data_IF_372463396724
#
_entry.id   IF_372463396724
#
_cell.length_a   1.000
_cell.length_b   1.000
_cell.length_c   1.000
_cell.angle_alpha   90.00
_cell.angle_beta   90.00
_cell.angle_gamma   90.00
#
_symmetry.space_group_name_H-M   'P 1'
#
loop_
_entity.id
_entity.type
_entity.pdbx_description
1 polymer ?
#
# COMPACT_ATOMS: atom_id res chain seq x y z
N UNK A 1 0.45 12.83 4.59
CA UNK A 1 -1.14 12.98 3.75
C UNK A 1 -1.46 14.28 2.87
N UNK A 2 -1.19 15.63 3.28
CA UNK A 2 -1.20 16.41 2.81
C UNK A 2 -0.52 16.72 1.38
N UNK A 3 0.81 16.25 1.52
CA UNK A 3 1.70 16.11 0.41
C UNK A 3 1.01 14.94 -0.47
N UNK A 4 0.68 14.02 -0.54
CA UNK A 4 0.02 12.94 -0.97
C UNK A 4 -1.60 13.46 -1.70
N UNK A 5 -2.34 14.20 -1.11
CA UNK A 5 -3.64 14.82 -1.59
C UNK A 5 -2.95 16.08 -2.82
N UNK A 6 -2.55 16.68 -2.40
CA UNK A 6 -1.71 17.56 -3.40
C UNK A 6 -0.97 17.15 -4.74
N UNK A 7 -0.51 15.80 -4.75
CA UNK A 7 0.12 15.02 -5.54
C UNK A 7 -1.15 14.26 -6.47
N UNK A 8 -2.42 13.75 -5.50
CA UNK A 8 -3.22 14.04 -6.37
C UNK A 8 -4.03 14.60 -7.32
N UNK A 9 -4.71 15.93 -6.67
CA UNK A 9 -4.59 17.13 -7.22
C UNK A 9 -3.59 17.73 -8.19
N UNK A 10 -2.64 17.70 -8.38
CA UNK A 10 -1.99 18.18 -9.57
C UNK A 10 -2.26 17.52 -10.64
N UNK A 11 -1.97 15.88 -10.13
CA UNK A 11 -2.11 14.97 -11.26
C UNK A 11 -3.84 14.33 -12.08
N UNK A 12 -4.78 14.96 -11.17
CA UNK A 12 -6.11 14.64 -11.70
C UNK A 12 -6.40 16.22 -12.88
N UNK A 13 -5.99 17.53 -12.53
CA UNK A 13 -5.78 18.50 -13.17
C UNK A 13 -4.90 18.70 -14.55
N UNK A 14 -3.98 17.18 -14.24
CA UNK A 14 -2.98 17.21 -15.73
C UNK A 14 -3.75 16.31 -16.52
N UNK A 15 -4.21 15.02 -15.97
CA UNK A 15 -5.78 14.20 -16.68
C UNK A 15 -6.82 15.16 -17.85
N UNK A 16 -6.89 15.87 -16.63
CA UNK A 16 -8.05 16.78 -17.42
C UNK A 16 -7.84 17.83 -18.60
N UNK A 17 -6.84 18.25 -18.53
CA UNK A 17 -6.17 18.92 -19.28
C UNK A 17 -5.43 18.21 -20.38
N UNK A 18 -4.86 17.25 -20.62
CA UNK A 18 -3.80 16.74 -22.12
C UNK A 18 -4.45 15.81 -22.54
N UNK A 19 -5.77 15.27 -21.89
CA UNK A 19 -6.54 14.31 -22.51
C UNK A 19 -5.60 13.23 -22.80
N UNK A 20 -6.39 11.51 -22.02
CA UNK A 20 -5.76 10.85 -22.16
C UNK A 20 -4.72 9.55 -23.05
N UNK A 21 -3.61 10.62 -22.77
CA UNK A 21 -2.85 9.50 -23.95
C UNK A 21 -2.35 8.36 -23.53
N UNK A 22 -2.02 7.55 -24.23
CA UNK A 22 -1.58 5.69 -23.82
C UNK A 22 -0.82 6.02 -22.63
N UNK A 23 0.46 6.53 -22.45
CA UNK A 23 1.76 6.49 -21.86
C UNK A 23 1.09 7.08 -20.42
N UNK A 24 0.41 7.71 -20.48
CA UNK A 24 0.08 8.36 -19.22
C UNK A 24 -1.35 7.49 -18.35
N UNK A 25 -2.28 7.19 -19.47
CA UNK A 25 -2.87 5.91 -18.96
C UNK A 25 -1.89 5.45 -17.82
N UNK A 26 -1.03 4.37 -18.92
CA UNK A 26 0.30 3.43 -18.31
C UNK A 26 -0.13 3.59 -16.59
N UNK A 27 1.09 5.10 -17.06
CA UNK A 27 1.50 5.40 -15.63
C UNK A 27 0.37 5.85 -14.24
N UNK A 28 -0.87 6.44 -14.55
CA UNK A 28 -2.05 6.02 -14.20
C UNK A 28 -2.30 5.00 -13.39
N UNK A 29 -2.30 3.77 -14.31
CA UNK A 29 -3.23 2.47 -13.92
C UNK A 29 -1.92 1.86 -13.17
N UNK A 30 -0.77 2.04 -13.35
CA UNK A 30 0.60 1.84 -12.12
C UNK A 30 0.49 2.49 -10.87
N UNK A 31 0.61 3.69 -11.00
CA UNK A 31 -0.16 4.47 -9.91
C UNK A 31 -1.30 4.01 -8.71
N UNK A 32 -2.25 3.49 -9.47
CA UNK A 32 -3.60 2.74 -8.81
C UNK A 32 -3.46 1.84 -8.04
N UNK A 33 -2.00 0.81 -8.83
CA UNK A 33 -1.75 -0.67 -8.75
C UNK A 33 -1.02 -0.53 -7.27
N UNK A 34 -0.29 0.72 -7.72
CA UNK A 34 1.21 0.44 -6.24
C UNK A 34 0.04 1.33 -4.67
N UNK A 35 -0.87 2.39 -5.11
CA UNK A 35 -1.82 2.66 -3.58
C UNK A 35 -2.59 1.55 -3.72
N UNK A 36 -3.31 0.85 -4.13
CA UNK A 36 -4.06 -0.65 -4.00
C UNK A 36 -3.26 -1.62 -3.22
N UNK A 37 -1.85 -2.06 -3.31
CA UNK A 37 -1.24 -2.87 -2.71
C UNK A 37 -0.88 -2.03 -1.66
N UNK A 38 -0.80 -0.66 -1.31
CA UNK A 38 -0.13 -0.29 -0.08
C UNK A 38 -1.30 -0.23 0.96
N UNK A 39 -2.66 -0.11 0.12
CA UNK A 39 -4.05 0.08 1.28
C UNK A 39 -4.30 -1.44 1.35
N UNK A 40 -4.14 -2.56 0.35
CA UNK A 40 -3.97 -3.80 0.90
C UNK A 40 -2.89 -4.43 1.96
N UNK A 41 -1.74 -4.07 2.06
CA UNK A 41 -0.95 -4.40 3.08
C UNK A 41 -1.36 -3.74 4.45
N UNK A 42 -1.73 -2.34 4.30
CA UNK A 42 -2.36 -1.68 5.30
C UNK A 42 -3.33 -2.77 6.07
N UNK A 43 -4.46 -2.75 5.54
CA UNK A 43 -5.69 -3.87 5.81
C UNK A 43 -5.16 -5.47 6.35
N UNK A 44 -4.57 -6.08 5.77
CA UNK A 44 -3.95 -7.44 5.91
C UNK A 44 -2.96 -7.03 7.29
N UNK A 45 -2.24 -5.92 7.64
CA UNK A 45 -1.71 -5.79 8.94
C UNK A 45 -2.28 -5.38 9.75
N UNK A 46 -3.97 -4.62 9.90
CA UNK A 46 -4.26 -4.97 10.75
C UNK A 46 -5.07 -5.97 11.56
N UNK A 47 -5.83 -6.67 10.35
CA UNK A 47 -5.96 -8.31 10.57
C UNK A 47 -4.91 -9.37 11.14
N UNK A 48 -3.94 -9.09 10.92
CA UNK A 48 -3.00 -9.39 10.89
C UNK A 48 -2.22 -9.73 12.61
N UNK A 49 -2.60 -8.49 12.90
CA UNK A 49 -2.76 -8.15 14.58
C UNK A 49 -3.52 -7.94 15.36
N UNK A 50 -4.97 -8.31 14.80
CA UNK A 50 -5.98 -8.23 15.61
C UNK A 50 -6.36 -9.41 15.74
N UNK A 51 -5.75 -10.81 14.84
CA UNK A 51 -6.17 -12.01 14.94
C UNK A 51 -5.17 -12.69 15.54
N UNK A 52 -4.00 -12.25 15.88
CA UNK A 52 -2.76 -12.40 16.38
C UNK A 52 -1.79 -13.51 16.01
N UNK A 53 -0.65 -14.27 16.36
CA UNK A 53 -0.03 -15.04 15.72
C UNK A 53 -0.35 -16.07 15.10
N UNK A 54 -1.37 -16.67 15.24
CA UNK A 54 -2.00 -17.70 14.71
C UNK A 54 -3.11 -17.75 13.17
N UNK A 55 -2.91 -16.00 13.00
CA UNK A 55 -3.64 -15.72 11.48
C UNK A 55 -2.91 -16.58 10.22
N UNK A 56 -3.54 -16.91 9.52
CA UNK A 56 -3.01 -17.28 8.19
C UNK A 56 -2.37 -16.24 7.49
N UNK A 57 -2.72 -15.00 7.20
CA UNK A 57 -1.69 -14.37 7.43
C UNK A 57 -0.41 -13.91 8.30
N UNK A 58 -0.62 -14.17 9.19
CA UNK A 58 1.10 -13.68 10.07
C UNK A 58 1.64 -15.53 9.72
N UNK A 59 0.83 -16.81 9.32
CA UNK A 59 1.75 -17.16 8.48
C UNK A 59 2.11 -17.57 7.44
N UNK A 60 1.27 -16.52 6.36
CA UNK A 60 2.00 -16.31 5.22
C UNK A 60 3.29 -15.18 5.06
N UNK A 61 2.90 -14.48 5.63
CA UNK A 61 3.91 -13.44 5.59
C UNK A 61 5.60 -13.89 6.62
N UNK A 62 5.49 -15.15 7.53
CA UNK A 62 6.68 -15.50 8.02
C UNK A 62 7.42 -16.47 6.74
N UNK A 63 6.39 -17.18 6.56
CA UNK A 63 6.91 -18.22 5.01
C UNK A 63 7.66 -17.29 4.41
N UNK A 64 7.17 -16.37 3.50
CA UNK A 64 7.57 -15.61 2.39
C UNK A 64 9.16 -14.69 2.75
N UNK A 65 10.21 -15.31 1.95
CA UNK A 65 11.56 -15.22 1.73
C UNK A 65 11.88 -14.35 1.00
N UNK A 66 11.00 -13.25 0.21
CA UNK A 66 11.12 -12.51 -0.64
C UNK A 66 11.13 -11.21 0.21
N UNK A 67 11.77 -9.94 -0.59
CA UNK A 67 12.13 -8.87 0.66
C UNK A 67 10.74 -7.42 -0.12
N UNK A 68 10.46 -7.70 -1.04
CA UNK A 68 10.20 -6.88 -2.29
C UNK A 68 8.32 -7.18 -2.26
N UNK A 69 7.87 -8.44 -2.21
CA UNK A 69 6.25 -8.80 -1.88
C UNK A 69 5.74 -7.99 -1.06
N UNK A 70 4.28 -8.58 -1.13
CA UNK A 70 3.46 -8.01 -0.37
C UNK A 70 3.16 -8.29 0.90
N UNK A 71 4.35 -9.72 1.04
CA UNK A 71 4.39 -10.10 2.35
C UNK A 71 5.50 -9.41 3.06
N UNK A 72 6.30 -8.53 2.18
CA UNK A 72 7.34 -8.13 2.73
C UNK A 72 6.69 -6.59 3.19
N UNK A 73 5.60 -6.18 2.43
CA UNK A 73 5.31 -4.74 2.57
C UNK A 73 4.14 -4.59 3.79
N UNK A 74 3.60 -6.05 4.18
CA UNK A 74 3.01 -6.38 5.32
C UNK A 74 3.32 -6.14 6.74
N UNK A 75 4.51 -7.08 6.47
CA UNK A 75 5.17 -7.12 7.47
C UNK A 75 6.13 -5.58 8.29
N UNK A 76 6.47 -4.54 7.47
CA UNK A 76 6.81 -3.40 7.18
C UNK A 76 5.63 -2.30 7.89
N UNK A 77 4.71 -2.78 7.38
CA UNK A 77 3.09 -2.40 8.18
C UNK A 77 2.58 -2.68 9.69
N UNK A 78 2.94 -3.93 9.94
CA UNK A 78 2.89 -4.35 10.79
C UNK A 78 3.87 -3.75 11.99
N UNK A 79 4.97 -3.73 11.52
CA UNK A 79 6.13 -2.52 12.54
C UNK A 79 6.16 -1.70 12.96
N UNK A 80 5.43 -0.89 11.50
CA UNK A 80 4.80 0.42 12.02
C UNK A 80 3.88 0.94 12.42
N UNK A 81 2.87 0.08 12.80
CA UNK A 81 1.73 0.01 13.61
C UNK A 81 1.82 0.06 15.08
N UNK A 82 2.63 -1.32 15.06
CA UNK A 82 2.82 -1.63 16.59
C UNK A 82 3.87 -0.65 17.02
N UNK A 83 4.63 0.20 16.71
CA UNK A 83 5.00 1.20 17.33
C UNK A 83 4.27 2.18 17.40
N UNK A 84 3.35 2.52 16.89
CA UNK A 84 2.22 4.33 16.66
C UNK A 84 1.77 3.93 17.80
N UNK A 85 1.14 2.17 18.37
CA UNK A 85 0.35 2.17 19.60
C UNK A 85 0.91 1.62 20.90
N UNK A 86 2.42 1.90 20.56
CA UNK A 86 3.22 1.88 22.03
C UNK A 86 3.68 3.35 22.55
N UNK A 87 3.37 4.76 21.75
CA UNK A 87 3.69 6.02 21.89
C UNK A 87 2.44 6.74 21.60
#
# INVERSE_FOLDING_TARGET
MREKIAHYQQRLQKIQTNGLDTTTCHQLLDELREETKELAATLAAQIALQEGESSPINTLIKSSKSNNDLAARIRKKIHRISQKTLT
#
